data_IF_562048373584
#
_entry.id   IF_562048373584
#
_cell.length_a   1.000
_cell.length_b   1.000
_cell.length_c   1.000
_cell.angle_alpha   90.00
_cell.angle_beta   90.00
_cell.angle_gamma   90.00
#
_symmetry.space_group_name_H-M   'P 1'
#
loop_
_entity.id
_entity.type
_entity.pdbx_description
1 polymer ?
#
# COMPACT_ATOMS: atom_id res chain seq x y z
N UNK A 1 -3.55 15.28 -14.40
CA UNK A 1 -3.87 16.77 -13.51
C UNK A 1 -4.04 17.02 -12.13
N UNK A 2 -5.09 16.50 -12.16
CA UNK A 2 -5.80 16.49 -10.97
C UNK A 2 -5.76 15.90 -9.81
N UNK A 3 -4.65 14.25 -10.21
CA UNK A 3 -4.24 13.74 -9.12
C UNK A 3 -3.41 14.49 -8.33
N UNK A 4 -2.38 15.13 -9.07
CA UNK A 4 -1.26 15.66 -8.60
C UNK A 4 -1.61 17.09 -8.51
N UNK A 5 -2.36 17.97 -8.48
CA UNK A 5 -3.12 18.99 -7.56
C UNK A 5 -3.63 18.83 -6.41
N UNK A 6 -3.92 17.22 -6.59
CA UNK A 6 -4.46 17.24 -5.02
C UNK A 6 -3.73 16.61 -3.82
N UNK A 7 -2.55 15.61 -4.16
CA UNK A 7 -1.74 15.02 -3.88
C UNK A 7 -1.10 16.06 -3.17
N UNK A 8 -0.36 16.68 -3.70
CA UNK A 8 0.61 17.65 -3.22
C UNK A 8 0.90 18.15 -2.41
N UNK A 9 -0.40 19.03 -2.22
CA UNK A 9 -1.11 20.14 -1.03
C UNK A 9 -1.50 19.02 0.37
N UNK A 10 -1.67 17.25 -0.46
CA UNK A 10 -2.38 16.80 0.49
C UNK A 10 -0.44 16.30 1.31
N UNK A 11 0.21 15.64 0.58
CA UNK A 11 1.20 15.61 1.19
C UNK A 11 2.19 16.88 1.77
N UNK A 12 2.30 17.70 1.75
CA UNK A 12 3.12 19.11 2.39
C UNK A 12 1.87 19.27 3.65
N UNK A 13 0.21 19.36 3.63
CA UNK A 13 -0.43 19.46 5.02
C UNK A 13 0.09 17.97 6.07
N UNK A 14 -0.15 16.78 5.55
CA UNK A 14 0.10 15.44 6.22
C UNK A 14 1.83 15.43 6.40
N UNK A 15 2.48 16.08 6.12
CA UNK A 15 3.86 15.93 6.28
C UNK A 15 4.08 15.44 7.83
N UNK A 16 3.54 16.48 9.08
CA UNK A 16 3.97 15.96 10.09
C UNK A 16 2.89 14.59 10.40
N UNK A 17 2.14 14.33 9.70
CA UNK A 17 1.62 12.95 10.14
C UNK A 17 2.60 11.64 9.63
N UNK A 18 3.41 11.57 8.15
CA UNK A 18 3.83 11.25 7.54
C UNK A 18 5.05 10.93 8.63
N UNK A 19 5.90 11.50 8.78
CA UNK A 19 6.79 11.59 9.82
C UNK A 19 6.69 10.84 11.46
N UNK A 20 5.39 11.58 11.73
CA UNK A 20 5.10 10.77 13.40
C UNK A 20 4.71 9.37 12.30
N UNK A 21 4.36 8.99 11.88
CA UNK A 21 4.10 7.45 11.41
C UNK A 21 5.02 6.87 11.28
N UNK A 22 5.83 7.17 10.75
CA UNK A 22 7.45 6.70 10.31
C UNK A 22 7.71 6.40 11.53
N UNK A 23 7.93 7.35 12.29
CA UNK A 23 8.80 7.04 13.74
C UNK A 23 7.92 6.01 14.34
N UNK A 24 6.60 6.22 15.19
CA UNK A 24 6.05 4.83 15.46
C UNK A 24 6.49 4.14 14.84
N UNK A 25 6.32 3.87 13.62
CA UNK A 25 6.22 2.46 12.84
C UNK A 25 7.96 1.93 12.97
N UNK A 26 9.14 3.14 13.35
CA UNK A 26 10.48 2.40 13.17
C UNK A 26 11.13 2.23 14.42
N UNK A 27 10.71 2.66 15.61
CA UNK A 27 10.00 2.23 17.08
C UNK A 27 9.39 1.16 17.34
N UNK A 28 8.33 1.40 17.33
CA UNK A 28 7.03 -0.40 17.39
C UNK A 28 7.51 -1.52 16.84
N UNK A 29 7.70 -1.47 15.40
CA UNK A 29 7.97 -2.75 14.63
C UNK A 29 9.45 -2.75 14.02
N UNK A 30 10.52 -1.73 13.81
CA UNK A 30 11.69 -1.83 13.57
C UNK A 30 11.92 -1.09 12.73
N UNK A 31 13.01 -1.65 11.43
CA UNK A 31 13.12 -1.23 10.42
C UNK A 31 12.64 -2.62 9.33
N UNK A 32 12.04 -2.31 8.02
CA UNK A 32 12.30 -1.15 7.39
C UNK A 32 10.69 -0.48 7.91
N UNK A 33 10.73 1.22 7.34
CA UNK A 33 9.95 1.54 7.98
C UNK A 33 7.94 1.16 6.83
N UNK A 34 8.71 1.62 5.51
CA UNK A 34 7.38 0.83 4.55
C UNK A 34 7.59 -0.64 3.86
N UNK A 35 7.11 -1.00 3.70
CA UNK A 35 6.54 -2.28 3.14
C UNK A 35 6.25 -2.29 1.62
N UNK A 36 7.26 -2.72 1.40
CA UNK A 36 6.99 -3.05 -0.55
C UNK A 36 6.64 -4.28 -1.02
N UNK A 37 5.51 -4.12 -2.07
CA UNK A 37 4.76 -5.11 -2.38
C UNK A 37 4.65 -5.01 -4.02
N UNK A 38 4.91 -6.08 -4.95
CA UNK A 38 4.42 -5.63 -6.44
C UNK A 38 2.97 -5.93 -6.66
N UNK A 39 2.47 -5.13 -7.49
CA UNK A 39 0.83 -5.30 -8.25
C UNK A 39 0.85 -4.91 -9.31
N UNK A 40 -0.43 -5.13 -9.99
CA UNK A 40 -0.44 -5.55 -11.21
C UNK A 40 -1.22 -3.76 -11.34
N UNK A 41 -0.34 -2.84 -12.13
CA UNK A 41 -0.68 -1.45 -12.41
C UNK A 41 -1.61 -1.48 -13.75
N UNK A 42 -1.37 -0.34 -14.30
CA UNK A 42 -2.22 0.19 -15.65
C UNK A 42 -1.32 -0.87 -16.47
N UNK A 43 -2.40 -1.77 -17.82
CA UNK A 43 -2.33 -2.42 -18.46
C UNK A 43 -1.60 -3.54 -18.21
N UNK A 44 -1.88 -4.18 -16.87
CA UNK A 44 -0.95 -5.32 -16.05
C UNK A 44 0.50 -5.06 -15.58
N UNK A 45 0.49 -4.14 -15.80
CA UNK A 45 2.06 -3.71 -15.71
C UNK A 45 2.42 -3.90 -14.25
N UNK A 46 3.68 -4.67 -13.53
CA UNK A 46 4.03 -4.21 -11.99
C UNK A 46 4.40 -3.56 -11.97
N UNK A 47 3.89 -2.59 -10.89
CA UNK A 47 4.38 -1.62 -9.83
C UNK A 47 4.63 -2.05 -8.72
N UNK A 48 5.82 -1.49 -7.81
CA UNK A 48 5.83 -1.08 -6.46
C UNK A 48 5.08 -0.86 -5.69
N UNK A 49 3.66 -1.31 -4.96
CA UNK A 49 2.83 -0.78 -4.11
C UNK A 49 3.59 -0.18 -2.27
N UNK A 50 3.70 1.14 -1.56
CA UNK A 50 4.20 1.34 -0.90
C UNK A 50 2.94 1.65 0.50
N UNK A 51 3.69 0.66 1.71
CA UNK A 51 2.43 0.84 3.01
C UNK A 51 3.20 1.11 3.91
N UNK A 52 3.07 2.03 4.88
CA UNK A 52 3.60 1.65 6.08
C UNK A 52 3.47 0.32 7.10
N UNK A 53 4.96 -0.41 7.40
CA UNK A 53 4.55 -1.84 7.57
C UNK A 53 3.85 -1.83 9.18
N UNK A 54 2.75 -2.41 8.96
CA UNK A 54 1.67 -2.86 9.95
C UNK A 54 2.38 -4.54 10.67
N UNK A 55 3.37 -5.14 10.26
CA UNK A 55 3.56 -6.73 10.76
C UNK A 55 5.30 -6.55 11.25
N UNK A 56 5.48 -7.46 12.49
CA UNK A 56 6.52 -7.58 12.37
C UNK A 56 7.65 -8.67 11.36
N UNK A 57 8.75 -8.58 12.14
CA UNK A 57 9.77 -9.50 10.71
C UNK A 57 9.81 -10.78 12.02
N UNK A 58 8.99 -10.92 12.92
CA UNK A 58 9.42 -12.32 13.94
C UNK A 58 9.56 -13.24 12.77
N UNK A 59 10.44 -14.17 13.52
CA UNK A 59 10.77 -15.72 13.30
C UNK A 59 10.84 -16.36 14.52
N UNK A 60 10.45 -17.66 13.51
CA UNK A 60 10.77 -19.14 14.84
C UNK A 60 12.13 -19.29 14.87
N UNK A 61 12.35 -20.62 15.86
CA UNK A 61 14.05 -20.66 15.55
C UNK A 61 14.84 -21.79 14.37
N UNK A 62 13.73 -21.68 13.69
CA UNK A 62 14.27 -22.23 12.38
C UNK A 62 14.36 -21.21 10.99
N UNK A 63 13.81 -20.35 11.94
CA UNK A 63 14.06 -18.85 10.26
C UNK A 63 12.86 -18.72 9.95
N UNK A 64 11.98 -19.35 10.05
CA UNK A 64 10.29 -19.27 8.95
C UNK A 64 10.00 -17.82 9.60
N UNK A 65 9.18 -17.10 8.55
CA UNK A 65 8.48 -16.37 9.41
C UNK A 65 7.50 -16.81 10.15
N UNK A 66 7.12 -16.19 11.56
CA UNK A 66 5.82 -16.25 12.04
C UNK A 66 4.45 -16.09 11.89
N UNK A 67 3.18 -17.09 11.81
CA UNK A 67 2.06 -16.89 11.23
C UNK A 67 1.73 -15.27 11.49
N UNK A 68 0.53 -14.50 10.46
CA UNK A 68 0.20 -13.75 10.62
C UNK A 68 -0.36 -13.02 11.82
N UNK A 69 -1.29 -14.38 12.75
CA UNK A 69 -1.52 -14.00 13.76
C UNK A 69 -0.62 -13.19 15.04
N UNK A 70 0.50 -14.12 14.75
CA UNK A 70 1.44 -13.49 15.84
C UNK A 70 2.62 -12.49 15.56
N UNK A 71 2.77 -12.05 14.25
CA UNK A 71 3.32 -10.69 13.56
C UNK A 71 2.58 -9.29 13.73
N UNK A 72 0.88 -9.92 13.87
CA UNK A 72 0.25 -8.48 14.01
C UNK A 72 -0.15 -7.84 15.32
N UNK A 73 0.36 -7.09 15.94
CA UNK A 73 0.42 -5.91 16.83
C UNK A 73 -0.59 -5.00 17.12
N UNK A 74 -1.22 -4.78 18.21
CA UNK A 74 -2.03 -3.78 18.54
C UNK A 74 -2.30 -2.38 17.34
N UNK A 75 -0.82 -1.82 17.77
CA UNK A 75 -0.56 -1.03 16.43
C UNK A 75 0.01 -1.55 15.26
N UNK A 76 0.12 -2.59 14.94
CA UNK A 76 -0.14 -3.01 13.31
C UNK A 76 -2.00 -3.37 12.92
N UNK A 77 -2.29 -3.89 13.95
CA UNK A 77 -4.20 -3.27 13.40
C UNK A 77 -4.67 -2.56 13.57
N UNK A 78 -4.43 -1.37 14.78
CA UNK A 78 -4.45 0.19 14.65
C UNK A 78 -4.55 0.81 13.02
N UNK A 79 -2.98 0.30 12.83
CA UNK A 79 -2.53 1.03 11.08
C UNK A 79 -3.73 0.89 10.26
N UNK A 80 -3.76 -0.82 10.28
CA UNK A 80 -5.13 -0.90 9.26
C UNK A 80 -6.45 -0.75 9.54
N UNK A 81 -7.11 -0.56 10.33
CA UNK A 81 -8.45 -0.43 10.73
C UNK A 81 -8.62 1.10 10.58
N UNK A 82 -7.52 2.14 11.01
CA UNK A 82 -7.68 3.59 10.10
C UNK A 82 -7.17 3.78 8.99
N UNK A 83 -6.97 2.52 8.20
CA UNK A 83 -5.71 2.84 7.02
C UNK A 83 -4.96 3.77 6.30
N UNK A 84 -4.29 4.18 7.84
CA UNK A 84 -3.14 4.69 8.16
C UNK A 84 -1.69 4.10 7.37
N UNK A 85 -2.02 2.41 7.39
CA UNK A 85 -0.62 2.16 6.15
C UNK A 85 -0.79 2.77 5.10
N UNK A 86 -2.02 2.66 4.56
CA UNK A 86 -1.93 3.14 2.99
C UNK A 86 -2.05 4.78 2.68
N UNK A 87 -1.22 5.50 3.39
CA UNK A 87 -1.13 6.65 3.53
C UNK A 87 0.06 6.92 2.40
N UNK A 88 1.35 5.98 2.71
CA UNK A 88 2.21 6.20 2.05
C UNK A 88 1.90 5.79 0.47
N UNK A 89 0.64 5.16 -0.16
CA UNK A 89 0.38 5.05 -1.49
C UNK A 89 0.35 6.60 -1.92
N UNK A 90 0.35 7.46 -1.36
CA UNK A 90 0.29 8.94 -2.08
C UNK A 90 1.69 9.27 -2.51
N UNK A 91 2.85 8.44 -2.15
CA UNK A 91 3.62 8.53 -3.35
C UNK A 91 4.01 7.82 -4.52
N UNK A 92 3.11 6.73 -4.52
CA UNK A 92 3.28 5.91 -6.03
C UNK A 92 2.01 6.66 -6.94
N UNK A 93 1.16 7.82 -6.17
CA UNK A 93 0.64 8.61 -6.62
C UNK A 93 1.32 9.87 -7.47
N UNK A 94 2.15 10.44 -6.78
CA UNK A 94 3.14 11.18 -7.01
C UNK A 94 3.85 10.95 -8.39
N UNK A 95 4.38 9.37 -8.09
CA UNK A 95 5.46 9.02 -9.18
C UNK A 95 4.70 8.54 -10.42
N UNK A 96 2.99 8.29 -10.48
CA UNK A 96 2.39 8.10 -11.74
C UNK A 96 2.12 6.71 -11.62
N UNK A 97 2.13 5.59 -10.87
CA UNK A 97 2.17 4.44 -10.58
C UNK A 97 0.67 4.51 -10.40
N UNK A 98 -0.09 5.04 -9.59
CA UNK A 98 -1.56 5.35 -9.22
C UNK A 98 -2.43 6.76 -9.32
N UNK A 99 -3.32 5.96 -9.13
CA UNK A 99 -4.18 7.21 -9.36
C UNK A 99 -5.05 7.36 -7.74
N UNK A 100 -5.83 8.48 -7.45
CA UNK A 100 -6.47 9.16 -6.51
C UNK A 100 -7.37 7.96 -6.23
N UNK A 101 -7.99 8.17 -6.76
CA UNK A 101 -9.55 6.87 -7.31
C UNK A 101 -9.20 5.73 -8.48
N UNK A 102 -9.57 4.86 -8.41
CA UNK A 102 -9.17 3.83 -9.19
C UNK A 102 -8.98 2.49 -8.74
N UNK A 103 -9.34 0.84 -9.37
CA UNK A 103 -9.58 0.14 -9.16
C UNK A 103 -8.49 -0.23 -8.09
N UNK A 104 -8.64 -0.85 -6.80
CA UNK A 104 -8.29 -1.63 -5.95
C UNK A 104 -6.80 -2.70 -6.75
N UNK A 105 -5.71 -2.49 -6.33
CA UNK A 105 -4.33 -3.33 -7.25
C UNK A 105 -4.46 -4.65 -6.17
N UNK A 106 -5.10 -5.56 -6.74
CA UNK A 106 -4.71 -6.84 -6.42
C UNK A 106 -3.63 -7.95 -6.45
N UNK A 107 -3.51 -9.06 -6.04
CA UNK A 107 -2.34 -9.84 -6.33
C UNK A 107 -1.86 -9.98 -7.37
N UNK A 108 -0.68 -10.20 -7.72
CA UNK A 108 -0.01 -10.51 -9.62
C UNK A 108 -0.56 -11.87 -9.67
N UNK A 109 -0.81 -13.01 -8.84
CA UNK A 109 -1.47 -14.44 -9.22
C UNK A 109 -2.89 -14.00 -9.72
N UNK A 110 -3.43 -13.28 -9.78
CA UNK A 110 -4.49 -13.29 -10.23
C UNK A 110 -4.67 -12.58 -11.72
N UNK A 111 -3.59 -11.97 -12.22
CA UNK A 111 -3.36 -11.50 -13.43
C UNK A 111 -4.20 -13.02 -14.34
N UNK A 112 -3.23 -13.88 -13.76
CA UNK A 112 -3.35 -15.06 -15.02
C UNK A 112 -4.84 -15.91 -14.89
N UNK A 113 -5.82 -15.29 -14.16
CA UNK A 113 -7.17 -16.08 -13.81
C UNK A 113 -8.21 -15.15 -14.28
N UNK A 114 -7.93 -14.22 -14.38
CA UNK A 114 -9.36 -13.00 -15.08
C UNK A 114 -9.67 -13.44 -16.73
N UNK A 115 -10.69 -13.05 -15.97
CA UNK A 115 -11.54 -13.41 -17.51
C UNK A 115 -11.45 -12.00 -18.46
N UNK A 116 -11.44 -12.02 -19.88
CA UNK A 116 -11.71 -10.58 -20.72
C UNK A 116 -12.46 -9.27 -19.89
N UNK A 117 -13.42 -9.73 -19.25
CA UNK A 117 -13.96 -8.77 -18.49
C UNK A 117 -13.06 -7.94 -17.57
N UNK A 118 -12.85 -9.05 -16.51
CA UNK A 118 -12.27 -8.67 -15.52
C UNK A 118 -10.97 -7.78 -15.75
N UNK A 119 -10.32 -8.36 -17.03
CA UNK A 119 -8.87 -7.96 -17.02
C UNK A 119 -9.23 -5.97 -17.34
N UNK A 120 -10.60 -5.55 -17.96
CA UNK A 120 -10.69 -4.02 -17.86
C UNK A 120 -10.41 -3.33 -16.94
N UNK A 121 -10.03 -3.88 -15.66
CA UNK A 121 -9.95 -3.02 -14.13
C UNK A 121 -8.09 -2.41 -14.23
N UNK A 122 -7.28 -3.10 -15.31
CA UNK A 122 -6.30 -2.75 -15.74
C UNK A 122 -6.25 -1.83 -16.54
N UNK A 123 -7.01 -0.98 -17.68
CA UNK A 123 -7.46 0.07 -18.08
C UNK A 123 -7.36 0.97 -18.24
N UNK A 124 -6.81 1.43 -16.42
CA UNK A 124 -7.23 2.79 -15.88
C UNK A 124 -5.56 1.91 -14.68
N UNK A 125 -5.10 3.59 -14.27
CA UNK A 125 -4.22 3.55 -12.74
C UNK A 125 -5.20 2.99 -11.79
N UNK A 126 -4.55 1.67 -11.15
CA UNK A 126 -4.69 2.07 -9.85
C UNK A 126 -5.60 2.62 -9.10
N UNK A 127 -6.59 2.73 -8.00
CA UNK A 127 -6.47 3.35 -7.41
C UNK A 127 -6.37 3.32 -5.86
N UNK A 128 -5.67 4.25 -5.14
CA UNK A 128 -5.29 4.59 -3.80
C UNK A 128 -7.01 4.38 -3.12
N UNK A 129 -7.94 5.09 -2.89
CA UNK A 129 -9.47 5.00 -3.01
C UNK A 129 -9.97 3.79 -4.04
N UNK A 130 -11.27 3.15 -3.77
CA UNK A 130 -12.00 2.59 -4.05
C UNK A 130 -13.19 3.09 -5.49
N UNK A 131 -12.46 2.85 -6.52
CA UNK A 131 -13.71 2.84 -7.67
C UNK A 131 -14.82 1.70 -7.57
N UNK A 132 -15.84 1.67 -7.34
CA UNK A 132 -16.80 0.26 -7.68
C UNK A 132 -17.04 0.86 -9.43
N UNK A 133 -16.37 -0.65 -9.86
CA UNK A 133 -16.62 -1.03 -11.31
C UNK A 133 -17.02 -1.73 -11.29
#
# INVERSE_FOLDING_TARGET
MLDLALAIPALILFAPLFALLALLVRLKLGPPVLFRHQRPGLHGRPFTLLKFRGMTNARDAQGNLLPNTDRLTLFGQFLRSTSLDELSELFNVLKGDMSLVGPRPLLMRYLDRYTPEQMRRHEVKPGMLLLRL
#
